data_IF_728759576359
#
_entry.id   IF_728759576359
#
_cell.length_a   1.000
_cell.length_b   1.000
_cell.length_c   1.000
_cell.angle_alpha   90.00
_cell.angle_beta   90.00
_cell.angle_gamma   90.00
#
_symmetry.space_group_name_H-M   'P 1'
#
loop_
_entity.id
_entity.type
_entity.pdbx_description
1 polymer ?
#
# COMPACT_ATOMS: atom_id res chain seq x y z
N UNK A 1 32.73 2.83 17.14
CA UNK A 1 32.63 3.15 15.73
C UNK A 1 31.03 3.24 16.34
N UNK A 2 30.33 4.58 16.41
CA UNK A 2 28.87 5.06 16.45
C UNK A 2 28.09 3.99 15.75
N UNK A 3 27.61 3.02 16.34
CA UNK A 3 26.16 2.57 15.68
C UNK A 3 25.43 3.93 15.58
N UNK A 4 25.12 3.76 14.43
CA UNK A 4 24.27 5.04 13.41
C UNK A 4 22.69 3.95 13.65
N UNK A 5 22.07 4.46 14.75
CA UNK A 5 20.64 3.58 14.80
C UNK A 5 19.97 4.70 13.74
N UNK A 6 19.99 3.95 12.29
CA UNK A 6 18.81 4.62 11.95
C UNK A 6 17.62 5.10 12.35
N UNK A 7 17.35 5.95 12.33
CA UNK A 7 16.10 6.98 12.84
C UNK A 7 15.20 5.90 12.70
N UNK A 8 14.57 5.48 13.56
CA UNK A 8 13.00 4.49 13.23
C UNK A 8 12.06 5.15 13.76
N UNK A 9 10.65 4.73 12.91
CA UNK A 9 9.90 5.56 12.75
C UNK A 9 9.44 5.92 14.24
N UNK A 10 9.56 4.94 15.17
CA UNK A 10 9.36 5.33 16.72
C UNK A 10 10.04 6.38 17.37
N UNK A 11 11.62 6.73 17.08
CA UNK A 11 12.35 7.63 17.47
C UNK A 11 11.69 8.99 16.96
N UNK A 12 11.31 9.11 15.63
CA UNK A 12 10.47 10.27 14.64
C UNK A 12 9.29 10.57 15.46
N UNK A 13 7.82 9.54 16.24
CA UNK A 13 7.56 9.78 16.93
C UNK A 13 7.39 10.28 17.93
N UNK A 14 8.52 10.25 18.67
CA UNK A 14 8.73 10.67 20.18
C UNK A 14 8.96 11.87 20.18
N UNK A 15 9.80 12.35 18.96
CA UNK A 15 10.00 13.39 18.95
C UNK A 15 9.22 14.62 18.31
N UNK A 16 8.28 14.11 17.65
CA UNK A 16 6.98 14.70 17.20
C UNK A 16 5.89 15.15 18.62
N UNK A 17 5.63 14.21 19.42
CA UNK A 17 4.99 13.66 20.84
C UNK A 17 5.81 15.14 21.54
N UNK A 18 6.98 15.46 21.39
CA UNK A 18 7.63 16.41 22.12
C UNK A 18 7.39 17.60 21.19
N UNK A 19 7.31 17.82 20.12
CA UNK A 19 7.39 19.17 19.50
C UNK A 19 8.59 19.47 19.10
N UNK A 20 9.64 18.52 19.39
CA UNK A 20 10.96 18.58 18.51
C UNK A 20 11.38 18.45 16.98
N UNK A 21 10.49 18.35 16.83
CA UNK A 21 10.52 17.75 14.90
C UNK A 21 9.68 19.05 13.65
N UNK A 22 11.07 19.10 12.97
CA UNK A 22 10.20 20.35 12.31
C UNK A 22 9.27 19.55 11.23
N UNK A 23 8.21 19.37 11.23
CA UNK A 23 7.46 19.09 10.02
C UNK A 23 7.08 19.98 8.69
N UNK A 24 7.85 21.64 8.88
CA UNK A 24 7.50 22.27 7.92
C UNK A 24 8.58 22.29 7.04
N UNK A 25 10.05 22.12 7.18
CA UNK A 25 10.91 22.08 6.37
C UNK A 25 11.80 20.25 6.15
N UNK A 26 12.16 20.21 7.69
CA UNK A 26 13.11 18.76 7.65
C UNK A 26 12.54 17.93 7.35
N UNK A 27 10.79 17.32 7.88
CA UNK A 27 10.84 16.26 8.11
C UNK A 27 9.47 16.38 7.50
N UNK A 28 9.70 17.20 6.59
CA UNK A 28 8.12 17.58 5.44
C UNK A 28 7.41 16.39 4.65
N UNK A 29 6.47 16.02 4.77
CA UNK A 29 5.75 14.96 3.88
C UNK A 29 6.69 14.54 2.49
N UNK A 30 6.29 15.50 1.91
CA UNK A 30 7.13 15.26 0.45
C UNK A 30 8.23 15.35 0.33
N UNK A 31 9.20 15.72 1.24
CA UNK A 31 10.50 16.29 0.83
C UNK A 31 11.77 15.73 1.23
N UNK A 32 10.89 14.98 2.47
CA UNK A 32 11.65 13.79 3.43
C UNK A 32 11.51 12.72 3.07
N UNK A 33 12.15 11.46 2.59
CA UNK A 33 11.91 10.13 2.06
C UNK A 33 13.00 9.26 3.45
N UNK A 34 12.22 8.19 4.16
CA UNK A 34 12.73 7.38 5.02
C UNK A 34 13.07 6.27 4.71
N UNK A 35 14.53 5.51 4.89
CA UNK A 35 14.82 4.17 4.51
C UNK A 35 13.73 3.01 5.66
N UNK A 36 13.76 1.76 4.75
CA UNK A 36 13.64 0.74 5.54
C UNK A 36 12.09 0.89 5.96
N UNK A 37 12.05 0.07 7.20
CA UNK A 37 10.53 -0.05 7.94
C UNK A 37 11.09 -0.31 9.04
N UNK A 38 9.71 0.00 10.02
CA UNK A 38 9.90 0.02 11.12
C UNK A 38 9.10 -1.47 11.99
N UNK A 39 9.76 -1.97 13.02
CA UNK A 39 9.08 -3.36 13.27
C UNK A 39 8.24 -2.52 14.64
N UNK A 40 6.81 -2.35 14.51
CA UNK A 40 5.57 -1.62 15.50
C UNK A 40 5.35 -1.89 16.83
N UNK A 41 5.44 -3.63 16.16
CA UNK A 41 5.10 -4.71 17.31
C UNK A 41 5.52 -6.07 16.64
N UNK A 42 5.72 -7.20 17.49
CA UNK A 42 5.51 -8.36 16.83
C UNK A 42 5.34 -8.90 15.31
N UNK A 43 4.06 -8.19 15.30
CA UNK A 43 3.42 -8.63 13.77
C UNK A 43 3.06 -7.68 12.93
N UNK A 44 3.34 -6.64 13.60
CA UNK A 44 3.35 -5.11 12.98
C UNK A 44 4.42 -4.09 12.03
N UNK A 45 4.59 -4.35 10.69
CA UNK A 45 5.67 -3.66 10.50
C UNK A 45 5.01 -1.88 9.77
N UNK A 46 5.64 -0.82 10.37
CA UNK A 46 5.11 0.62 9.71
C UNK A 46 6.32 1.01 9.10
N UNK A 47 5.62 1.86 7.91
CA UNK A 47 6.63 2.45 6.68
C UNK A 47 6.49 3.80 6.69
N UNK A 48 7.24 4.62 6.63
CA UNK A 48 7.34 6.07 6.91
C UNK A 48 7.44 6.47 5.24
N UNK A 49 6.54 6.84 4.10
CA UNK A 49 6.69 6.98 2.87
C UNK A 49 5.91 9.06 2.79
N UNK A 50 5.12 9.13 2.12
CA UNK A 50 4.34 10.51 2.14
C UNK A 50 3.49 10.51 2.85
N UNK A 51 2.97 9.30 2.80
CA UNK A 51 1.96 8.75 3.69
C UNK A 51 2.35 7.63 4.79
N UNK A 52 1.95 7.51 6.07
CA UNK A 52 1.95 6.75 6.88
C UNK A 52 1.40 4.75 6.21
N UNK A 53 1.78 3.70 6.21
CA UNK A 53 1.30 2.51 5.86
C UNK A 53 1.81 1.41 6.78
N UNK A 54 0.98 0.12 6.67
CA UNK A 54 1.73 -0.92 7.74
C UNK A 54 1.37 -2.43 6.74
N UNK A 55 2.15 -2.67 7.58
CA UNK A 55 1.65 -4.76 7.09
C UNK A 55 1.51 -5.32 8.38
N UNK A 56 0.71 -5.51 8.59
CA UNK A 56 0.05 -6.66 9.76
C UNK A 56 -0.04 -8.39 9.19
N UNK A 57 0.52 -9.03 10.03
CA UNK A 57 0.62 -10.72 10.26
C UNK A 57 -0.91 -10.78 11.26
N UNK A 58 -1.36 -11.64 10.02
CA UNK A 58 -2.88 -11.73 10.59
C UNK A 58 -2.87 -13.29 11.22
N UNK A 59 -1.73 -14.46 11.11
CA UNK A 59 -1.21 -15.54 10.96
C UNK A 59 -2.17 -16.29 9.46
N UNK A 60 -3.17 -16.00 9.03
CA UNK A 60 -3.87 -16.04 7.69
C UNK A 60 -3.24 -15.64 6.60
N UNK A 61 -2.46 -14.57 6.77
CA UNK A 61 -1.62 -14.48 5.98
C UNK A 61 -1.50 -12.43 6.15
N UNK A 62 -0.33 -12.38 5.42
CA UNK A 62 -0.06 -9.99 5.41
C UNK A 62 -1.48 -9.42 5.21
N UNK A 63 -1.73 -8.64 5.97
CA UNK A 63 -2.90 -7.59 5.61
C UNK A 63 -2.15 -6.38 5.58
N UNK A 64 -2.15 -5.40 4.24
CA UNK A 64 -1.27 -4.15 4.13
C UNK A 64 -2.56 -3.15 4.63
N UNK A 65 -2.61 -2.14 5.60
CA UNK A 65 -3.14 -1.02 5.86
C UNK A 65 -2.67 0.32 4.86
N UNK A 66 -3.44 0.33 4.19
CA UNK A 66 -2.65 1.25 3.19
C UNK A 66 -1.29 0.83 2.39
N UNK A 67 -1.31 1.20 1.18
CA UNK A 67 0.00 0.57 0.47
C UNK A 67 0.46 1.46 -0.05
N UNK A 68 1.10 2.72 0.59
CA UNK A 68 1.75 4.03 -0.12
C UNK A 68 1.97 3.95 -1.57
N UNK A 69 2.89 5.49 -1.45
CA UNK A 69 2.86 5.93 -3.20
C UNK A 69 4.28 4.85 -4.02
N UNK A 70 4.19 5.48 -4.79
CA UNK A 70 4.79 4.60 -6.01
C UNK A 70 6.45 4.51 -5.38
N UNK A 71 6.67 5.59 -5.20
CA UNK A 71 8.18 5.76 -5.12
C UNK A 71 8.81 4.46 -3.71
N UNK A 72 7.54 4.24 -3.12
CA UNK A 72 7.60 2.97 -1.87
C UNK A 72 7.77 1.34 -2.61
N UNK A 73 6.77 1.16 -3.91
CA UNK A 73 6.81 0.11 -4.06
C UNK A 73 8.00 -0.75 -3.78
N UNK A 74 9.24 -0.43 -4.34
CA UNK A 74 10.58 -1.38 -4.11
C UNK A 74 10.63 -1.48 -2.90
N UNK A 75 10.82 -0.60 -1.95
CA UNK A 75 10.81 -0.76 -0.67
C UNK A 75 10.44 -1.80 -0.09
N UNK A 76 8.83 -1.58 -0.01
CA UNK A 76 8.44 -1.80 0.81
C UNK A 76 8.33 -3.27 0.33
N UNK A 77 8.28 -4.39 -0.73
CA UNK A 77 8.19 -5.55 -1.48
C UNK A 77 9.58 -5.88 -0.53
N UNK A 78 10.71 -5.31 -0.33
CA UNK A 78 11.99 -6.02 -0.22
C UNK A 78 12.04 -6.30 1.08
N UNK A 79 11.44 -4.78 1.82
CA UNK A 79 11.25 -4.92 3.53
C UNK A 79 10.07 -6.27 4.48
N UNK A 80 8.84 -5.97 3.26
CA UNK A 80 8.13 -7.57 3.68
C UNK A 80 8.84 -8.77 3.63
N UNK A 81 9.50 -8.82 2.57
CA UNK A 81 9.81 -10.32 2.19
C UNK A 81 11.31 -10.49 2.81
N UNK A 82 12.01 -9.76 3.77
CA UNK A 82 13.27 -9.71 4.14
C UNK A 82 12.28 -10.02 5.83
N UNK A 83 11.08 -9.75 5.83
CA UNK A 83 10.84 -10.00 7.35
C UNK A 83 10.00 -10.93 7.14
N UNK A 84 8.98 -11.52 5.89
CA UNK A 84 8.31 -12.40 6.23
C UNK A 84 8.32 -13.56 4.64
N UNK A 85 9.61 -13.86 4.15
CA UNK A 85 9.73 -14.58 3.18
C UNK A 85 8.50 -14.94 2.30
N UNK A 86 7.23 -15.94 3.32
CA UNK A 86 7.18 -17.06 2.62
C UNK A 86 5.90 -16.93 2.67
N UNK A 87 5.26 -15.77 3.60
CA UNK A 87 3.54 -15.30 3.95
C UNK A 87 3.29 -14.80 2.92
N UNK A 88 1.92 -14.79 2.23
CA UNK A 88 1.37 -13.85 1.24
C UNK A 88 0.86 -12.93 1.63
N UNK A 89 0.71 -11.68 1.07
CA UNK A 89 -0.40 -10.62 1.05
C UNK A 89 -1.62 -11.34 0.40
N UNK A 90 -2.18 -11.13 1.50
CA UNK A 90 -3.89 -11.87 1.20
C UNK A 90 -4.94 -10.53 0.96
N UNK A 91 -4.51 -9.18 2.06
CA UNK A 91 -5.50 -8.44 1.38
C UNK A 91 -4.77 -6.96 1.99
N UNK A 92 -5.53 -5.68 1.40
CA UNK A 92 -5.12 -4.40 1.86
C UNK A 92 -5.80 -3.99 1.67
N UNK A 93 -5.94 -2.79 2.99
CA UNK A 93 -7.49 -1.81 3.14
C UNK A 93 -6.84 -0.70 2.78
N UNK A 94 -7.91 0.02 2.10
CA UNK A 94 -7.44 1.43 1.71
C UNK A 94 -7.95 2.41 2.42
N UNK A 95 -7.45 3.01 3.49
CA UNK A 95 -8.16 4.34 4.34
C UNK A 95 -9.06 4.94 3.44
N UNK A 96 -8.53 5.83 2.34
CA UNK A 96 -9.02 6.70 1.55
C UNK A 96 -8.33 7.09 0.05
N UNK A 97 -8.89 7.72 -0.82
CA UNK A 97 -8.77 7.72 -2.22
C UNK A 97 -7.14 7.89 -2.51
N UNK A 98 -6.41 8.64 -1.98
CA UNK A 98 -5.48 9.44 -2.20
C UNK A 98 -3.80 8.64 -2.36
N UNK A 99 -3.28 9.19 -3.58
CA UNK A 99 -2.43 8.32 -4.51
C UNK A 99 -1.47 7.57 -3.83
N UNK A 100 -1.03 8.21 -2.93
CA UNK A 100 0.29 8.24 -1.68
C UNK A 100 -0.38 6.44 -0.86
N UNK A 101 -1.36 6.18 -1.12
CA UNK A 101 -1.82 4.60 0.01
C UNK A 101 -2.48 3.94 -1.09
N UNK A 102 -2.18 3.90 -2.20
CA UNK A 102 -2.78 2.92 -2.78
C UNK A 102 -1.77 1.91 -3.63
N UNK A 103 -0.15 2.19 -4.36
CA UNK A 103 0.63 1.38 -4.61
C UNK A 103 1.38 -0.05 -4.31
N UNK A 104 1.69 -0.15 -3.54
CA UNK A 104 2.77 -1.25 -2.91
C UNK A 104 1.97 -2.90 -3.19
N UNK A 105 0.60 -2.97 -3.05
CA UNK A 105 -0.44 -3.83 -3.40
C UNK A 105 -0.03 -4.45 -5.04
N UNK A 106 0.61 -3.72 -6.02
CA UNK A 106 0.91 -4.18 -7.34
C UNK A 106 2.11 -4.87 -6.96
N UNK A 107 3.28 -5.09 -6.26
CA UNK A 107 4.27 -5.94 -6.32
C UNK A 107 3.78 -7.39 -6.02
N UNK A 108 3.04 -7.07 -4.76
CA UNK A 108 2.71 -8.66 -4.52
C UNK A 108 1.27 -9.19 -5.71
N UNK A 109 0.77 -8.13 -6.04
CA UNK A 109 -0.20 -8.84 -6.93
C UNK A 109 0.47 -9.42 -8.06
N UNK A 110 1.96 -8.80 -8.09
CA UNK A 110 2.21 -10.03 -9.36
C UNK A 110 3.27 -10.78 -8.65
N UNK A 111 3.96 -10.82 -7.50
CA UNK A 111 4.45 -12.52 -7.16
C UNK A 111 3.67 -13.07 -6.46
N UNK A 112 1.47 -12.82 -6.15
CA UNK A 112 0.87 -13.93 -6.43
C UNK A 112 0.56 -14.47 -7.47
N UNK A 113 0.76 -14.32 -8.71
CA UNK A 113 0.94 -14.45 -9.95
C UNK A 113 1.79 -15.26 -10.15
N UNK A 114 3.12 -14.82 -9.57
CA UNK A 114 4.43 -15.66 -10.24
C UNK A 114 4.60 -16.77 -9.54
N UNK A 115 3.98 -17.13 -7.95
CA UNK A 115 4.11 -18.39 -7.16
C UNK A 115 2.74 -18.69 -7.17
N UNK A 116 2.00 -18.72 -7.82
CA UNK A 116 0.82 -19.37 -7.49
C UNK A 116 -0.19 -18.74 -6.77
N UNK A 117 -0.08 -17.93 -6.18
CA UNK A 117 -0.73 -18.01 -4.83
C UNK A 117 -2.42 -17.15 -4.78
N UNK A 118 -3.46 -17.02 -4.44
CA UNK A 118 -4.54 -15.91 -4.45
C UNK A 118 -3.56 -14.34 -4.67
N UNK A 119 -4.38 -13.90 -5.40
CA UNK A 119 -3.93 -12.43 -5.61
C UNK A 119 -4.51 -11.79 -4.06
N UNK A 120 -3.97 -10.77 -3.72
CA UNK A 120 -4.67 -9.59 -2.74
C UNK A 120 -6.45 -9.72 -2.87
N UNK A 121 -7.10 -9.27 -2.16
CA UNK A 121 -7.85 -8.62 -1.96
C UNK A 121 -7.88 -7.44 -1.59
N UNK A 122 -8.69 -6.22 -2.42
CA UNK A 122 -8.72 -4.63 -1.72
C UNK A 122 -10.00 -4.39 -1.37
N UNK A 123 -10.19 -3.94 0.24
CA UNK A 123 -10.92 -3.48 0.88
C UNK A 123 -10.95 -1.57 0.30
N UNK A 124 -11.94 -0.94 0.28
CA UNK A 124 -11.87 0.25 0.53
C UNK A 124 -13.73 0.49 0.64
N UNK A 125 -13.83 2.28 1.14
CA UNK A 125 -15.08 3.11 1.16
C UNK A 125 -15.22 2.69 -0.35
N UNK A 126 -16.99 2.70 -0.37
CA UNK A 126 -17.50 3.26 -1.63
C UNK A 126 -17.24 4.14 -2.51
N UNK A 127 -17.00 5.30 -1.60
CA UNK A 127 -16.57 6.65 -1.84
C UNK A 127 -15.44 6.97 -2.95
N UNK A 128 -14.51 5.99 -2.29
CA UNK A 128 -13.14 5.91 -2.54
C UNK A 128 -13.34 5.69 -4.27
N UNK A 129 -14.01 5.08 -4.80
CA UNK A 129 -14.24 5.21 -6.46
C UNK A 129 -14.49 6.26 -7.12
N UNK A 130 -15.18 7.18 -6.31
CA UNK A 130 -15.97 8.72 -7.18
C UNK A 130 -14.96 9.72 -7.50
N UNK A 131 -14.06 9.63 -6.72
CA UNK A 131 -12.82 10.40 -7.18
C UNK A 131 -11.90 9.86 -8.57
N UNK A 132 -11.55 8.66 -8.38
CA UNK A 132 -11.01 8.23 -9.56
C UNK A 132 -11.42 7.99 -10.93
N UNK A 133 -13.15 8.06 -10.82
CA UNK A 133 -13.83 7.57 -12.10
C UNK A 133 -13.28 9.20 -12.98
N UNK A 134 -12.97 10.29 -12.59
CA UNK A 134 -12.70 11.71 -13.20
C UNK A 134 -11.12 11.64 -13.82
N UNK A 135 -9.99 10.75 -13.57
CA UNK A 135 -8.90 10.25 -14.19
C UNK A 135 -9.33 9.28 -14.48
N UNK A 136 -9.86 9.59 -16.05
CA UNK A 136 -9.49 8.32 -17.04
C UNK A 136 -8.37 8.42 -17.46
N UNK A 137 -8.03 6.81 -17.60
CA UNK A 137 -6.74 6.09 -17.75
C UNK A 137 -5.33 5.94 -17.57
N UNK A 138 -4.57 6.50 -16.31
CA UNK A 138 -3.58 6.50 -15.31
C UNK A 138 -3.53 5.26 -14.49
N UNK A 139 -3.88 4.65 -14.03
CA UNK A 139 -3.99 3.77 -13.04
C UNK A 139 -4.09 2.50 -13.66
N UNK A 140 -3.83 1.87 -14.37
CA UNK A 140 -4.85 0.41 -15.13
C UNK A 140 -4.38 -0.83 -13.89
N UNK A 141 -3.87 -0.47 -12.73
CA UNK A 141 -3.91 -1.41 -11.75
C UNK A 141 -5.01 -0.88 -10.56
N UNK A 142 -5.45 0.09 -10.50
CA UNK A 142 -6.61 0.24 -9.33
C UNK A 142 -7.97 0.08 -9.71
N UNK A 143 -8.48 0.43 -10.44
CA UNK A 143 -9.80 -0.24 -11.01
C UNK A 143 -9.77 -1.50 -11.13
N UNK A 144 -8.96 -2.52 -11.84
CA UNK A 144 -9.64 -3.96 -11.67
C UNK A 144 -10.07 -4.20 -10.28
N UNK A 145 -8.87 -3.98 -8.99
CA UNK A 145 -9.30 -4.81 -7.69
C UNK A 145 -10.12 -4.00 -6.84
N UNK A 146 -11.15 -3.22 -7.26
CA UNK A 146 -12.02 -3.09 -6.42
C UNK A 146 -13.27 -3.86 -6.44
N UNK A 147 -13.75 -4.67 -7.35
CA UNK A 147 -14.62 -5.40 -8.35
C UNK A 147 -15.12 -6.41 -7.76
N UNK A 148 -14.77 -6.55 -6.70
CA UNK A 148 -15.23 -8.11 -5.56
C UNK A 148 -15.24 -8.14 -4.34
N UNK A 149 -16.24 -7.67 -3.95
CA UNK A 149 -16.83 -7.98 -2.16
C UNK A 149 -17.65 -6.75 -1.64
N UNK A 150 -18.63 -6.07 -2.09
CA UNK A 150 -19.70 -5.43 -1.35
C UNK A 150 -20.90 -6.72 -1.95
N UNK A 151 -21.33 -6.93 -0.89
CA UNK A 151 -22.79 -8.04 -2.07
C UNK A 151 -23.55 -7.35 -1.90
N UNK A 152 -24.13 -7.36 -3.75
CA UNK A 152 -25.41 -6.42 -3.70
C UNK A 152 -25.26 -6.38 -5.55
N UNK A 153 -26.84 -6.97 -6.02
CA UNK A 153 -26.72 -7.49 -7.30
C UNK A 153 -26.23 -6.75 -8.87
N UNK A 154 -25.42 -6.67 -9.56
CA UNK A 154 -25.15 -6.98 -10.81
C UNK A 154 -26.40 -5.49 -12.17
N UNK A 155 -25.24 -5.59 -12.51
CA UNK A 155 -25.86 -5.11 -14.24
C UNK A 155 -24.82 -5.14 -15.15
N UNK A 156 -24.56 -6.39 -16.16
CA UNK A 156 -25.29 -6.67 -17.13
C UNK A 156 -24.30 -6.44 -18.59
N UNK A 157 -23.79 -7.78 -19.01
CA UNK A 157 -22.91 -7.53 -20.27
C UNK A 157 -21.50 -8.04 -20.40
N UNK A 158 -21.24 -8.97 -20.72
CA UNK A 158 -19.95 -9.42 -21.51
C UNK A 158 -20.59 -10.10 -22.79
N UNK A 159 -20.59 -9.89 -24.24
CA UNK A 159 -19.42 -10.35 -25.04
C UNK A 159 -18.79 -8.89 -25.76
N UNK A 160 -17.66 -8.82 -25.77
CA UNK A 160 -16.68 -9.08 -27.46
C UNK A 160 -16.28 -7.96 -28.32
N UNK A 161 -14.82 -8.32 -28.24
CA UNK A 161 -14.09 -7.98 -29.65
C UNK A 161 -14.58 -6.45 -30.72
N UNK A 162 -13.47 -6.09 -30.87
CA UNK A 162 -12.96 -5.56 -32.41
C UNK A 162 -13.96 -4.69 -32.52
N UNK A 163 -13.08 -3.60 -33.11
CA UNK A 163 -13.15 -3.03 -34.24
C UNK A 163 -11.81 -1.96 -34.88
N UNK A 164 -11.50 -2.69 -36.07
CA UNK A 164 -10.81 -1.76 -36.99
C UNK A 164 -11.77 -0.75 -37.58
N UNK A 165 -10.87 0.36 -38.36
CA UNK A 165 -11.07 1.08 -38.95
C UNK A 165 -12.29 2.12 -38.71
N UNK A 166 -12.03 3.62 -38.83
CA UNK A 166 -11.74 3.96 -40.25
C UNK A 166 -11.06 5.57 -39.70
#
# INVERSE_FOLDING_TARGET
MSDERQQDLLDLAEQAWRGELDLQFEHHPVHRYYPGSCRLADRLLGFKGIAGFYVIDSGDGLVMLDAGHLLDVKRCFEEVRREWPDTPVVAAIYSHHHVDHVFSVTAFDAEAVERGWPRPTVYAHEANSRPLAGTRRTTAGSSRLTRRTIGGKRATDIPTFSTAGT
#
